data_IF_828118202988
#
_entry.id   IF_828118202988
#
_cell.length_a   1.000
_cell.length_b   1.000
_cell.length_c   1.000
_cell.angle_alpha   90.00
_cell.angle_beta   90.00
_cell.angle_gamma   90.00
#
_symmetry.space_group_name_H-M   'P 1'
#
loop_
_entity.id
_entity.type
_entity.pdbx_description
1 polymer ?
#
# COMPACT_ATOMS: atom_id res chain seq x y z
N UNK A 1 -2.51 -25.53 -25.95
CA UNK A 1 -1.52 -25.61 -25.65
C UNK A 1 -0.79 -25.54 -24.30
N UNK A 2 -0.06 -26.26 -23.66
CA UNK A 2 0.19 -26.37 -22.34
C UNK A 2 0.78 -24.84 -22.20
N UNK A 3 0.43 -24.09 -20.61
CA UNK A 3 1.68 -23.21 -20.08
C UNK A 3 2.93 -22.43 -20.47
N UNK A 4 3.64 -24.22 -20.85
CA UNK A 4 5.08 -23.80 -21.32
C UNK A 4 5.45 -23.40 -22.21
N UNK A 5 4.89 -23.12 -22.92
CA UNK A 5 4.90 -22.41 -24.32
C UNK A 5 4.90 -20.95 -24.62
N UNK A 6 5.30 -20.22 -23.45
CA UNK A 6 5.41 -18.71 -23.46
C UNK A 6 6.59 -18.39 -23.53
N UNK A 7 7.44 -17.75 -24.13
CA UNK A 7 9.08 -17.39 -24.14
C UNK A 7 9.02 -16.98 -23.02
N UNK A 8 10.00 -17.12 -21.71
CA UNK A 8 10.03 -16.55 -20.58
C UNK A 8 10.98 -15.18 -20.48
N UNK A 9 10.06 -13.80 -19.95
CA UNK A 9 10.24 -12.79 -20.34
C UNK A 9 12.11 -12.68 -19.72
N UNK A 10 12.90 -12.43 -20.64
CA UNK A 10 14.34 -12.01 -20.17
C UNK A 10 14.43 -10.85 -19.43
N UNK A 11 15.06 -11.09 -17.69
CA UNK A 11 15.10 -10.26 -16.81
C UNK A 11 16.52 -9.31 -17.05
N UNK A 12 16.63 -7.86 -17.33
CA UNK A 12 18.12 -7.34 -17.75
C UNK A 12 17.55 -5.73 -17.29
N UNK A 13 17.32 -5.64 -15.96
CA UNK A 13 17.36 -4.58 -15.45
C UNK A 13 18.51 -3.20 -15.47
N UNK A 14 19.44 -3.31 -15.83
CA UNK A 14 20.57 -2.68 -15.79
C UNK A 14 20.74 -2.09 -17.45
N UNK A 15 20.09 -0.59 -17.11
CA UNK A 15 19.89 0.19 -18.15
C UNK A 15 20.17 1.90 -18.02
N UNK A 16 20.77 1.92 -16.51
CA UNK A 16 21.12 3.13 -16.38
C UNK A 16 19.91 4.22 -15.77
N UNK A 17 18.72 3.78 -15.33
CA UNK A 17 17.79 4.18 -14.57
C UNK A 17 17.30 3.18 -13.44
N UNK A 18 17.10 3.88 -12.19
CA UNK A 18 16.39 2.73 -11.62
C UNK A 18 15.40 2.96 -11.46
N UNK A 19 14.21 1.47 -11.71
CA UNK A 19 13.26 1.30 -11.62
C UNK A 19 12.42 0.56 -10.80
N UNK A 20 11.64 1.00 -9.79
CA UNK A 20 10.64 0.54 -8.77
C UNK A 20 9.10 0.57 -9.27
N UNK A 21 9.13 -1.01 -8.90
CA UNK A 21 7.53 -1.82 -9.55
C UNK A 21 6.74 -1.95 -8.51
N UNK A 22 5.55 -1.57 -8.04
CA UNK A 22 4.71 -1.69 -6.77
C UNK A 22 3.11 -1.77 -7.14
N UNK A 23 2.37 -2.15 -5.76
CA UNK A 23 1.34 -1.59 -5.62
C UNK A 23 0.98 0.34 -5.11
N UNK A 24 -0.17 0.44 -5.81
CA UNK A 24 -0.47 1.98 -5.63
C UNK A 24 -0.31 2.37 -3.88
N UNK A 25 -0.16 3.64 -3.48
CA UNK A 25 -0.12 3.63 -2.06
C UNK A 25 1.39 4.87 -1.68
N UNK A 26 2.46 3.90 -1.50
CA UNK A 26 3.82 3.98 -1.33
C UNK A 26 4.49 5.78 -2.55
N UNK A 27 3.93 4.96 -3.52
CA UNK A 27 4.34 5.50 -4.72
C UNK A 27 4.09 7.12 -4.57
N UNK A 28 3.62 7.76 -4.00
CA UNK A 28 3.12 9.18 -4.12
C UNK A 28 4.28 10.18 -3.00
N UNK A 29 4.83 9.30 -2.00
CA UNK A 29 6.09 9.33 -0.80
C UNK A 29 7.09 9.28 -1.21
N UNK A 30 7.01 8.10 -2.57
CA UNK A 30 8.76 7.61 -3.10
C UNK A 30 9.09 8.58 -4.59
N UNK A 31 8.15 8.93 -5.17
CA UNK A 31 8.27 9.93 -5.83
C UNK A 31 8.94 10.99 -5.32
N UNK A 32 8.41 11.51 -4.13
CA UNK A 32 9.12 12.87 -3.67
C UNK A 32 10.23 12.81 -2.81
N UNK A 33 10.85 11.43 -2.60
CA UNK A 33 12.02 11.12 -2.63
C UNK A 33 13.27 10.91 -3.54
N UNK A 34 12.40 10.52 -4.44
CA UNK A 34 13.39 10.07 -6.08
C UNK A 34 13.33 11.78 -6.29
N UNK A 35 12.22 12.64 -6.52
CA UNK A 35 12.92 13.88 -6.68
C UNK A 35 14.12 14.31 -6.65
N UNK A 36 13.97 14.39 -4.97
CA UNK A 36 15.25 14.88 -4.11
C UNK A 36 16.65 14.26 -4.54
N UNK A 37 16.44 12.73 -4.92
CA UNK A 37 17.99 12.15 -4.67
C UNK A 37 18.37 11.98 -6.13
N UNK A 38 17.35 12.37 -7.30
CA UNK A 38 17.72 12.77 -8.76
C UNK A 38 18.16 13.76 -8.71
N UNK A 39 18.11 15.06 -8.34
CA UNK A 39 18.79 16.07 -8.13
C UNK A 39 20.28 16.12 -7.81
N UNK A 40 20.81 15.38 -6.94
CA UNK A 40 21.91 15.17 -6.25
C UNK A 40 22.50 14.13 -6.75
N UNK A 41 22.21 12.81 -7.08
CA UNK A 41 22.70 12.09 -7.92
C UNK A 41 23.12 12.38 -9.62
N UNK A 42 21.82 13.12 -10.45
CA UNK A 42 21.82 12.82 -11.73
C UNK A 42 21.77 11.38 -12.22
N UNK A 43 20.96 10.59 -11.37
CA UNK A 43 20.98 9.65 -11.87
C UNK A 43 19.18 9.24 -11.66
N UNK A 44 18.34 8.78 -13.07
CA UNK A 44 16.95 9.04 -13.01
C UNK A 44 16.30 7.85 -11.98
N UNK A 45 15.11 8.03 -11.67
CA UNK A 45 13.97 7.32 -10.73
C UNK A 45 12.80 6.73 -11.46
N UNK A 46 12.65 5.87 -11.83
CA UNK A 46 10.84 5.78 -12.45
C UNK A 46 10.32 4.76 -11.31
N UNK A 47 9.12 5.39 -10.43
CA UNK A 47 8.57 4.80 -9.76
C UNK A 47 7.02 4.19 -10.48
N UNK A 48 6.87 3.54 -10.82
CA UNK A 48 5.76 2.78 -11.41
C UNK A 48 4.97 2.22 -10.42
N UNK A 49 3.92 2.29 -10.26
CA UNK A 49 2.37 1.66 -9.34
C UNK A 49 1.50 1.65 -10.23
N UNK A 50 0.53 1.10 -9.16
CA UNK A 50 -1.00 1.00 -9.92
C UNK A 50 -0.95 -0.91 -9.99
N UNK A 51 -2.16 -1.07 -10.37
CA UNK A 51 -2.48 -2.55 -11.21
C UNK A 51 -1.36 -3.47 -11.77
N UNK A 52 -1.24 -4.49 -11.09
CA UNK A 52 0.22 -5.53 -11.96
C UNK A 52 -0.55 -5.62 -12.73
N UNK A 53 -1.18 -6.31 -13.46
CA UNK A 53 -1.50 -6.85 -14.82
C UNK A 53 -1.17 -5.10 -16.16
N UNK A 54 -0.81 -3.98 -15.77
CA UNK A 54 -0.22 -3.10 -16.54
C UNK A 54 0.80 -2.63 -16.88
N UNK A 55 1.82 -3.36 -15.53
CA UNK A 55 2.85 -3.45 -15.21
C UNK A 55 3.84 -4.48 -15.27
N UNK A 56 3.23 -5.49 -14.97
CA UNK A 56 3.86 -6.97 -14.60
C UNK A 56 5.18 -7.33 -15.69
N UNK A 57 4.89 -7.25 -16.69
CA UNK A 57 5.76 -7.73 -17.95
C UNK A 57 7.05 -7.26 -18.20
N UNK A 58 6.66 -5.67 -17.89
CA UNK A 58 8.09 -4.56 -17.68
C UNK A 58 8.53 -4.88 -16.63
N UNK A 59 8.04 -5.01 -15.52
CA UNK A 59 8.71 -5.57 -14.38
C UNK A 59 9.92 -6.69 -14.28
N UNK A 60 9.16 -7.73 -14.94
CA UNK A 60 9.54 -8.98 -15.15
C UNK A 60 10.71 -8.77 -16.05
N UNK A 61 11.18 -7.72 -16.62
CA UNK A 61 12.09 -7.64 -17.68
C UNK A 61 13.10 -6.55 -16.88
N UNK A 62 13.03 -5.12 -16.62
CA UNK A 62 13.44 -4.39 -16.19
C UNK A 62 13.34 -3.71 -14.86
N UNK A 63 12.77 -4.42 -13.94
CA UNK A 63 12.89 -3.69 -12.66
C UNK A 63 14.29 -4.01 -11.64
N UNK A 64 14.68 -3.04 -10.94
CA UNK A 64 15.45 -2.77 -10.23
C UNK A 64 15.10 -3.04 -9.01
N UNK A 65 14.17 -2.64 -8.47
CA UNK A 65 13.37 -2.85 -6.93
C UNK A 65 11.68 -3.46 -6.89
N UNK A 66 11.21 -4.33 -6.45
CA UNK A 66 10.12 -4.45 -5.90
C UNK A 66 9.87 -4.00 -4.61
N UNK A 67 8.83 -3.06 -4.63
CA UNK A 67 7.86 -2.65 -3.06
C UNK A 67 6.86 -3.58 -2.90
N UNK A 68 6.63 -4.26 -1.88
CA UNK A 68 5.43 -4.53 -1.31
C UNK A 68 4.86 -3.75 -0.43
N UNK A 69 3.42 -3.76 0.09
CA UNK A 69 2.06 -2.83 0.98
C UNK A 69 2.01 -3.85 1.89
N UNK A 70 2.72 -5.24 1.96
CA UNK A 70 2.36 -6.11 3.22
C UNK A 70 3.31 -7.03 2.85
N UNK A 71 3.35 -8.50 3.61
CA UNK A 71 3.96 -9.51 3.65
C UNK A 71 3.46 -10.41 2.34
N UNK A 72 1.84 -10.11 2.81
CA UNK A 72 1.44 -10.89 1.63
C UNK A 72 1.66 -10.37 0.29
N UNK A 73 1.63 -9.01 -0.11
CA UNK A 73 1.71 -8.90 -1.22
C UNK A 73 2.97 -9.26 -1.34
N UNK A 74 3.75 -8.89 -1.03
CA UNK A 74 5.49 -9.41 -1.61
C UNK A 74 5.75 -10.57 -2.04
N UNK A 75 4.84 -11.44 -0.86
CA UNK A 75 5.13 -13.01 -1.50
C UNK A 75 4.15 -13.52 -2.52
N UNK A 76 3.29 -12.77 -2.98
CA UNK A 76 2.84 -13.18 -3.88
C UNK A 76 3.18 -12.32 -5.01
N UNK A 77 4.06 -11.19 -5.02
CA UNK A 77 5.29 -11.05 -6.22
C UNK A 77 6.43 -12.01 -6.53
N UNK A 78 6.74 -12.26 -5.47
CA UNK A 78 7.78 -13.46 -5.44
C UNK A 78 7.40 -15.05 -6.15
N UNK A 79 6.08 -14.73 -6.34
CA UNK A 79 5.66 -15.99 -7.32
C UNK A 79 5.91 -15.96 -8.34
N UNK A 80 5.82 -14.61 -8.88
CA UNK A 80 5.71 -14.35 -10.67
C UNK A 80 7.09 -13.61 -10.93
N UNK A 81 7.98 -12.73 -10.20
CA UNK A 81 9.27 -12.41 -10.07
C UNK A 81 10.24 -13.11 -9.71
N UNK A 82 10.68 -14.27 -10.50
CA UNK A 82 11.50 -15.07 -9.97
C UNK A 82 12.91 -14.77 -10.00
N UNK A 83 13.47 -13.62 -10.69
CA UNK A 83 14.90 -13.08 -10.56
C UNK A 83 15.03 -12.46 -9.03
N UNK A 84 14.10 -12.24 -8.56
CA UNK A 84 14.49 -11.84 -7.43
C UNK A 84 14.44 -13.12 -6.19
N UNK A 85 15.39 -12.80 -5.35
CA UNK A 85 15.61 -13.29 -4.08
C UNK A 85 14.95 -13.16 -2.71
N UNK A 86 14.25 -14.23 -2.15
CA UNK A 86 13.02 -13.92 -1.58
C UNK A 86 13.82 -13.21 0.05
N UNK A 87 14.96 -14.26 0.41
CA UNK A 87 15.64 -13.82 1.16
C UNK A 87 16.25 -12.41 1.51
N UNK A 88 16.11 -11.62 0.53
CA UNK A 88 16.69 -10.37 0.47
C UNK A 88 15.37 -9.36 0.80
N UNK A 89 14.19 -9.59 0.89
CA UNK A 89 13.55 -8.79 1.34
C UNK A 89 13.39 -8.10 2.80
N UNK A 90 13.14 -7.02 2.74
CA UNK A 90 13.74 -5.72 3.87
C UNK A 90 12.33 -5.06 4.30
N UNK A 91 11.71 -4.65 4.95
CA UNK A 91 10.76 -3.53 5.63
C UNK A 91 11.65 -2.46 5.69
N UNK A 92 11.18 -1.53 5.44
CA UNK A 92 11.59 0.12 5.64
C UNK A 92 10.89 0.98 6.13
N UNK A 93 9.68 0.72 5.77
CA UNK A 93 8.58 1.81 6.37
C UNK A 93 7.39 0.75 6.81
N UNK A 94 6.87 1.38 8.25
CA UNK A 94 5.41 0.98 9.10
C UNK A 94 4.87 1.72 8.82
N UNK A 95 3.34 1.39 8.24
CA UNK A 95 2.26 2.63 8.50
C UNK A 95 0.96 2.17 9.64
N UNK A 96 -0.06 2.91 10.14
CA UNK A 96 -0.75 2.55 10.68
C UNK A 96 -1.86 2.25 10.09
N UNK A 97 -2.98 1.68 10.23
CA UNK A 97 -4.28 1.64 9.74
C UNK A 97 -4.60 2.90 10.47
N UNK A 98 -6.12 3.47 9.69
CA UNK A 98 -6.44 4.95 9.84
C UNK A 98 -7.89 4.63 9.46
N UNK A 99 -9.34 5.75 10.36
CA UNK A 99 -10.25 5.74 9.78
C UNK A 99 -10.21 7.01 8.53
N UNK A 100 -10.99 6.39 7.24
CA UNK A 100 -10.22 8.07 6.54
C UNK A 100 -12.48 7.76 6.15
N UNK A 101 -12.63 9.30 6.65
CA UNK A 101 -14.03 9.78 6.63
C UNK A 101 -14.58 10.99 5.51
N UNK A 102 -15.85 11.29 5.20
CA UNK A 102 -15.86 11.79 4.66
C UNK A 102 -14.97 13.24 5.05
N UNK A 103 -14.54 14.45 4.20
CA UNK A 103 -14.12 15.75 4.42
C UNK A 103 -15.26 16.58 5.20
N UNK A 104 -14.59 17.29 6.04
CA UNK A 104 -15.46 17.69 7.15
C UNK A 104 -16.08 16.87 8.17
N UNK A 105 -15.72 15.79 8.09
CA UNK A 105 -16.39 14.82 9.13
C UNK A 105 -18.04 14.98 9.73
N UNK A 106 -18.57 15.04 8.61
CA UNK A 106 -19.87 15.52 8.68
C UNK A 106 -20.89 14.39 10.17
N UNK A 107 -20.60 13.14 10.17
CA UNK A 107 -20.91 12.18 11.56
C UNK A 107 -19.70 12.34 12.36
N UNK A 108 -19.37 13.15 12.69
CA UNK A 108 -18.29 13.55 13.78
C UNK A 108 -17.78 11.77 14.26
N UNK A 109 -17.33 11.45 13.64
CA UNK A 109 -16.44 10.10 13.80
C UNK A 109 -15.26 10.28 14.76
N UNK A 110 -15.19 10.22 15.98
CA UNK A 110 -13.62 10.17 16.45
C UNK A 110 -12.91 8.62 16.89
N UNK A 111 -13.71 7.96 16.39
CA UNK A 111 -12.85 6.87 16.60
C UNK A 111 -13.54 5.45 16.11
N UNK A 112 -12.97 4.16 16.79
CA UNK A 112 -14.27 3.01 16.41
C UNK A 112 -15.16 3.15 16.58
N UNK A 113 -15.36 3.58 17.91
CA UNK A 113 -16.68 3.06 18.39
C UNK A 113 -18.33 4.00 17.81
N UNK A 114 -17.83 5.04 17.35
CA UNK A 114 -18.37 5.63 16.29
C UNK A 114 -19.30 4.85 15.23
N UNK A 115 -17.88 4.13 14.31
CA UNK A 115 -18.20 2.92 13.50
C UNK A 115 -19.25 1.97 13.48
N UNK A 116 -19.93 1.78 14.91
CA UNK A 116 -20.82 1.22 15.35
C UNK A 116 -22.11 1.15 15.25
N UNK A 117 -22.46 2.42 15.43
CA UNK A 117 -23.55 3.53 15.48
C UNK A 117 -24.82 2.77 14.36
N UNK A 118 -25.53 2.15 14.52
CA UNK A 118 -26.88 1.66 13.36
C UNK A 118 -26.62 2.69 12.21
N UNK A 119 -26.94 2.40 10.63
CA UNK A 119 -26.85 2.93 9.57
C UNK A 119 -25.75 3.79 9.33
N UNK A 120 -24.53 3.54 9.64
CA UNK A 120 -23.45 3.82 9.23
C UNK A 120 -23.01 3.01 8.19
N UNK A 121 -22.28 3.84 7.06
CA UNK A 121 -22.03 3.49 5.91
C UNK A 121 -20.29 3.11 5.90
N UNK A 122 -20.01 1.45 5.74
CA UNK A 122 -18.74 1.66 5.76
C UNK A 122 -18.41 0.94 4.75
N UNK A 123 -17.06 1.37 4.22
CA UNK A 123 -16.11 0.41 2.58
C UNK A 123 -15.24 -0.25 3.74
N UNK A 124 -15.11 -1.42 3.32
CA UNK A 124 -13.71 -2.23 3.66
C UNK A 124 -13.10 -2.55 2.07
N UNK A 125 -11.50 -3.03 2.50
CA UNK A 125 -11.10 -3.59 1.22
C UNK A 125 -10.85 -5.26 1.69
N UNK A 126 -11.17 -6.00 0.78
CA UNK A 126 -10.59 -7.49 0.25
C UNK A 126 -10.05 -7.40 -0.55
N UNK A 127 -9.44 -8.53 -0.08
CA UNK A 127 -8.62 -9.47 -1.29
C UNK A 127 -9.29 -10.81 -2.23
N UNK A 128 -8.29 -11.21 -2.31
CA UNK A 128 -8.63 -12.98 -3.05
C UNK A 128 -7.82 -13.65 -3.53
N UNK A 129 -7.68 -14.27 -2.03
CA UNK A 129 -6.45 -15.24 -1.69
C UNK A 129 -4.81 -15.24 -2.23
N UNK A 130 -4.08 -15.18 -3.02
CA UNK A 130 -3.02 -14.54 -3.31
C UNK A 130 -2.70 -13.53 -3.75
N UNK A 131 -3.97 -12.83 -3.89
CA UNK A 131 -4.16 -11.31 -5.05
C UNK A 131 -4.40 -10.53 -3.61
N UNK A 132 -4.40 -10.70 -2.58
CA UNK A 132 -4.48 -10.05 -1.39
C UNK A 132 -3.40 -8.70 -0.92
N UNK A 133 -4.48 -7.41 -0.80
CA UNK A 133 -3.66 -6.63 -0.58
C UNK A 133 -3.26 -5.73 0.58
N UNK A 134 -2.55 -4.73 0.82
CA UNK A 134 -2.21 -4.31 2.33
C UNK A 134 -3.77 -4.37 3.16
N UNK A 135 -4.77 -3.75 2.65
CA UNK A 135 -5.84 -3.53 3.01
C UNK A 135 -6.72 -4.41 3.67
N UNK A 136 -6.52 -5.43 3.36
CA UNK A 136 -7.55 -6.66 2.74
C UNK A 136 -7.39 -7.43 4.28
N UNK A 137 -8.72 -7.39 4.92
CA UNK A 137 -8.52 -8.29 6.29
C UNK A 137 -8.69 -7.58 7.43
N UNK A 138 -7.90 -6.22 7.00
CA UNK A 138 -7.58 -5.45 8.35
C UNK A 138 -9.12 -5.01 9.07
N UNK A 139 -10.20 -4.89 8.48
CA UNK A 139 -11.14 -4.25 9.37
C UNK A 139 -11.41 -5.69 10.24
N UNK A 140 -12.04 -6.63 9.91
CA UNK A 140 -11.63 -7.64 11.35
C UNK A 140 -10.90 -7.52 12.17
N UNK A 141 -9.44 -7.84 12.04
CA UNK A 141 -8.27 -6.97 12.99
C UNK A 141 -9.15 -5.64 13.84
N UNK A 142 -8.79 -5.21 13.25
CA UNK A 142 -9.87 -3.64 13.81
C UNK A 142 -10.19 -3.92 14.73
N UNK A 143 -11.91 -4.40 14.27
CA UNK A 143 -13.49 -4.50 15.30
C UNK A 143 -12.93 -5.87 15.82
N UNK A 144 -12.64 -6.82 15.51
CA UNK A 144 -11.74 -7.68 16.68
C UNK A 144 -10.66 -7.38 17.97
N UNK A 145 -9.81 -6.37 17.71
CA UNK A 145 -8.94 -6.13 18.41
C UNK A 145 -9.88 -5.58 20.14
N UNK A 146 -9.27 -6.10 21.45
CA UNK A 146 -9.75 -5.37 22.43
C UNK A 146 -11.37 -5.34 22.01
N UNK A 147 -12.06 -6.16 21.51
CA UNK A 147 -13.57 -5.83 21.01
C UNK A 147 -14.60 -7.16 21.77
N UNK A 148 -15.52 -7.19 21.63
CA UNK A 148 -16.39 -8.40 21.63
C UNK A 148 -17.17 -8.77 20.31
N UNK A 149 -17.34 -10.13 20.10
CA UNK A 149 -17.84 -10.72 19.19
C UNK A 149 -18.95 -9.50 18.34
N UNK A 150 -19.81 -9.23 19.48
CA UNK A 150 -20.61 -8.08 19.32
C UNK A 150 -20.63 -6.77 18.53
N UNK A 151 -19.12 -6.32 18.97
CA UNK A 151 -18.61 -5.73 18.09
C UNK A 151 -18.26 -5.94 16.94
N UNK A 152 -18.05 -6.99 16.41
CA UNK A 152 -17.48 -7.30 14.91
C UNK A 152 -18.94 -7.19 14.22
N UNK A 153 -20.28 -8.31 14.72
CA UNK A 153 -21.15 -8.15 14.34
C UNK A 153 -21.89 -7.01 13.91
N UNK A 154 -21.71 -5.61 14.66
CA UNK A 154 -22.16 -4.61 14.38
C UNK A 154 -21.55 -3.78 13.41
N UNK A 155 -20.40 -4.00 13.64
CA UNK A 155 -19.44 -3.42 12.45
C UNK A 155 -19.76 -3.86 11.03
N UNK A 156 -19.97 -5.82 10.77
CA UNK A 156 -19.91 -6.17 9.92
C UNK A 156 -21.74 -5.51 9.68
N UNK A 157 -22.72 -5.20 10.01
CA UNK A 157 -24.00 -4.70 9.55
C UNK A 157 -23.72 -3.58 9.03
N UNK A 158 -22.82 -2.43 9.43
CA UNK A 158 -22.70 -1.23 8.53
C UNK A 158 -22.10 -1.27 7.30
N UNK A 159 -21.12 -2.73 7.35
CA UNK A 159 -20.23 -2.90 5.87
C UNK A 159 -21.13 -2.80 3.84
N UNK A 160 -21.05 -1.48 3.97
CA UNK A 160 -21.70 -1.63 2.41
C UNK A 160 -21.19 -1.70 1.22
N UNK A 161 -19.80 -2.13 0.97
CA UNK A 161 -18.81 -2.73 0.21
C UNK A 161 -17.53 -3.27 0.63
N UNK A 162 -17.26 -4.72 0.14
CA UNK A 162 -16.63 -5.59 0.26
C UNK A 162 -15.41 -5.12 -1.01
N UNK A 163 -14.63 -4.30 -1.32
CA UNK A 163 -13.99 -3.83 -2.54
C UNK A 163 -12.52 -4.17 -2.75
N UNK A 164 -12.13 -5.15 -3.59
CA UNK A 164 -11.75 -5.87 -3.88
C UNK A 164 -10.16 -4.73 -4.30
N UNK A 165 -8.91 -4.47 -3.47
CA UNK A 165 -8.23 -3.39 -3.46
C UNK A 165 -8.56 -1.99 -2.88
N UNK A 166 -7.63 -1.02 -2.41
CA UNK A 166 -7.23 -0.01 -2.16
C UNK A 166 -8.25 1.15 -3.18
N UNK A 167 -8.00 1.15 -4.53
CA UNK A 167 -8.30 1.98 -5.68
C UNK A 167 -10.17 1.98 -5.45
N UNK A 168 -10.14 0.31 -5.61
CA UNK A 168 -11.52 -0.07 -5.70
C UNK A 168 -12.35 0.32 -4.80
N UNK A 169 -11.97 0.41 -3.48
CA UNK A 169 -12.17 0.53 -2.76
C UNK A 169 -12.94 2.11 -1.82
N UNK A 170 -11.69 3.20 -2.55
CA UNK A 170 -12.01 4.90 -2.90
C UNK A 170 -13.00 5.12 -3.97
N UNK A 171 -13.21 4.56 -4.78
CA UNK A 171 -13.79 4.60 -5.84
C UNK A 171 -15.59 4.34 -5.25
N UNK A 172 -15.94 2.70 -4.49
CA UNK A 172 -17.23 2.90 -3.53
C UNK A 172 -17.34 3.61 -3.23
N UNK A 173 -16.41 3.99 -2.12
CA UNK A 173 -16.62 5.19 -0.69
C UNK A 173 -17.36 6.42 -1.86
N UNK A 174 -17.20 6.84 -2.83
CA UNK A 174 -17.61 7.62 -3.60
C UNK A 174 -19.10 7.64 -4.02
N UNK A 175 -18.92 6.53 -4.78
CA UNK A 175 -20.13 6.37 -5.34
C UNK A 175 -21.53 5.71 -4.75
N UNK A 176 -21.03 4.92 -3.58
CA UNK A 176 -21.57 4.77 -2.51
C UNK A 176 -22.20 5.97 -1.23
N UNK A 177 -21.77 7.33 -1.68
CA UNK A 177 -21.88 8.01 -0.26
C UNK A 177 -21.16 7.50 0.79
N UNK A 178 -20.19 6.65 1.23
CA UNK A 178 -19.98 6.12 2.22
C UNK A 178 -19.70 6.73 3.72
N UNK A 179 -19.35 6.56 4.82
CA UNK A 179 -19.40 7.44 6.15
C UNK A 179 -18.06 7.16 6.34
N UNK A 180 -17.16 6.07 6.18
CA UNK A 180 -16.18 5.49 6.45
C UNK A 180 -15.29 4.37 5.65
N UNK A 181 -14.16 4.33 6.03
CA UNK A 181 -13.20 3.41 5.05
C UNK A 181 -12.41 3.40 6.12
N UNK A 182 -12.14 1.97 6.58
CA UNK A 182 -10.77 1.66 7.09
C UNK A 182 -9.62 0.76 6.10
N UNK A 183 -8.54 1.91 6.32
CA UNK A 183 -7.37 2.42 5.04
C UNK A 183 -5.89 2.82 5.60
N UNK A 184 -4.94 2.93 5.26
CA UNK A 184 -3.34 4.03 5.53
C UNK A 184 -3.88 5.61 5.31
N UNK A 185 -2.77 6.01 5.85
CA UNK A 185 -2.70 7.49 6.43
C UNK A 185 -2.61 8.03 4.30
N UNK A 186 -2.29 7.16 3.67
CA UNK A 186 -2.08 8.33 2.74
C UNK A 186 -3.17 8.47 1.90
N UNK A 187 -4.50 7.65 1.79
CA UNK A 187 -5.14 8.01 1.07
C UNK A 187 -6.36 9.31 1.48
N UNK A 188 -6.56 9.81 2.84
CA UNK A 188 -6.79 10.54 3.32
C UNK A 188 -6.01 12.07 2.80
N UNK A 189 -4.40 12.12 3.53
CA UNK A 189 -3.73 12.58 2.84
C UNK A 189 -3.65 13.22 1.64
N UNK A 190 -3.88 12.19 0.71
CA UNK A 190 -3.17 12.45 -1.02
C UNK A 190 -5.15 12.91 -1.45
N UNK A 191 -6.03 12.73 -0.71
CA UNK A 191 -7.08 13.20 -1.51
C UNK A 191 -7.87 14.20 -0.35
N UNK A 192 -7.65 14.88 0.06
CA UNK A 192 -8.01 16.07 1.22
C UNK A 192 -9.35 16.32 0.56
N UNK A 193 -10.12 16.71 -0.38
CA UNK A 193 -10.95 17.43 -1.16
C UNK A 193 -12.24 16.63 -0.83
N UNK A 194 -11.64 14.88 -0.88
CA UNK A 194 -12.87 13.83 -0.40
C UNK A 194 -12.52 12.97 0.92
N UNK A 195 -11.77 13.25 1.35
CA UNK A 195 -11.26 12.11 2.64
C UNK A 195 -10.67 13.03 3.63
N UNK A 196 -10.79 12.63 4.88
CA UNK A 196 -10.43 13.60 6.23
C UNK A 196 -9.96 12.10 6.88
N UNK A 197 -8.86 12.56 7.57
CA UNK A 197 -8.04 11.25 8.21
C UNK A 197 -8.43 11.26 9.99
N UNK A 198 -8.84 10.12 10.29
CA UNK A 198 -9.76 10.28 11.77
C UNK A 198 -8.59 9.03 12.33
N UNK A 199 -7.94 8.72 13.10
CA UNK A 199 -7.02 7.87 13.84
C UNK A 199 -8.24 6.98 14.65
N UNK A 200 -7.58 5.53 14.87
CA UNK A 200 -8.41 4.40 15.15
C UNK A 200 -7.66 4.69 16.96
N UNK A 201 -8.39 4.31 17.76
CA UNK A 201 -7.62 3.51 19.18
C UNK A 201 -6.69 3.03 19.16
N UNK A 202 -5.66 3.43 20.09
CA UNK A 202 -4.22 2.69 20.00
C UNK A 202 -4.40 1.47 19.91
N UNK A 203 -5.32 0.81 20.83
CA UNK A 203 -5.59 -0.50 21.26
C UNK A 203 -5.73 -1.54 19.93
N UNK A 204 -6.49 -0.92 18.97
CA UNK A 204 -7.23 -1.43 17.63
C UNK A 204 -6.46 -1.25 16.54
N UNK A 205 -4.98 -0.43 16.61
CA UNK A 205 -4.46 -0.16 15.31
C UNK A 205 -3.82 -1.45 14.65
N UNK A 206 -3.75 -1.07 13.70
CA UNK A 206 -2.93 -2.31 13.05
C UNK A 206 -1.92 -2.01 12.25
N UNK A 207 -0.62 -2.20 12.19
CA UNK A 207 0.14 -1.89 11.71
C UNK A 207 1.21 -2.30 10.74
N UNK A 208 1.40 -2.57 9.42
CA UNK A 208 1.91 -3.37 8.41
C UNK A 208 3.11 -2.63 7.97
N UNK A 209 4.16 -3.50 7.38
CA UNK A 209 5.27 -2.90 6.98
C UNK A 209 5.10 -2.69 4.98
N UNK A 210 6.21 -1.41 4.52
CA UNK A 210 6.25 -1.34 3.51
C UNK A 210 7.83 -2.33 3.60
N UNK A 211 7.82 -2.74 2.07
CA UNK A 211 9.12 -3.36 2.02
C UNK A 211 9.55 -3.65 0.45
N UNK A 212 10.74 -3.70 0.43
CA UNK A 212 11.03 -4.20 -0.63
C UNK A 212 12.87 -4.80 -1.08
N UNK A 213 12.57 -5.70 -2.34
CA UNK A 213 13.65 -6.41 -2.88
C UNK A 213 13.92 -5.62 -3.87
N UNK A 214 15.96 -5.89 -3.97
CA UNK A 214 16.27 -5.43 -5.02
C UNK A 214 16.87 -6.73 -5.92
N UNK A 215 16.79 -6.49 -7.35
CA UNK A 215 17.15 -7.57 -8.05
C UNK A 215 18.94 -7.69 -7.79
N UNK A 216 19.20 -9.15 -8.21
CA UNK A 216 20.97 -9.72 -8.25
C UNK A 216 21.51 -8.96 -9.35
N UNK A 217 20.78 -8.27 -10.70
CA UNK A 217 21.13 -7.46 -11.44
C UNK A 217 21.03 -6.20 -11.88
N UNK A 218 20.17 -5.38 -10.60
CA UNK A 218 20.31 -4.34 -10.36
C UNK A 218 21.18 -3.15 -11.10
N UNK A 219 20.97 -1.79 -11.48
CA UNK A 219 21.80 -1.14 -11.53
C UNK A 219 22.43 -0.71 -10.25
N UNK A 220 23.92 -0.44 -10.49
CA UNK A 220 24.54 0.21 -8.99
C UNK A 220 23.89 0.93 -8.30
N UNK A 221 23.14 2.05 -8.90
CA UNK A 221 22.56 3.02 -8.25
C UNK A 221 20.75 2.50 -7.73
N UNK A 222 20.92 1.29 -7.94
CA UNK A 222 19.36 1.27 -7.25
C UNK A 222 19.92 1.14 -5.60
N UNK A 223 20.78 0.60 -5.52
CA UNK A 223 21.26 0.10 -4.10
C UNK A 223 21.33 1.45 -3.27
N UNK A 224 21.90 2.00 -3.85
CA UNK A 224 22.55 3.75 -3.59
C UNK A 224 21.17 4.18 -3.18
N UNK A 225 20.19 4.26 -4.09
CA UNK A 225 18.49 5.01 -3.98
C UNK A 225 18.25 4.48 -2.49
N UNK A 226 17.86 2.83 -2.58
CA UNK A 226 17.23 2.55 -1.19
C UNK A 226 18.08 3.14 0.03
N UNK A 227 19.56 2.93 -0.12
CA UNK A 227 19.97 3.61 0.93
C UNK A 227 19.74 5.44 1.45
N UNK A 228 19.88 6.18 0.72
CA UNK A 228 19.48 6.91 0.18
C UNK A 228 17.50 7.18 1.16
N UNK A 229 16.71 6.10 0.60
CA UNK A 229 15.23 6.26 1.20
C UNK A 229 15.15 5.69 2.55
N UNK A 230 15.78 5.36 3.35
CA UNK A 230 15.91 5.14 4.17
C UNK A 230 16.99 6.26 5.34
N UNK A 231 17.20 7.19 4.80
CA UNK A 231 17.39 8.42 5.80
C UNK A 231 17.23 9.54 6.23
N UNK A 232 17.74 9.78 7.62
CA UNK A 232 16.76 10.94 8.27
C UNK A 232 16.15 11.98 7.36
N UNK A 233 16.54 12.44 6.28
CA UNK A 233 15.91 13.14 5.40
C UNK A 233 14.98 12.51 4.65
N UNK A 234 14.91 11.65 4.14
CA UNK A 234 13.99 10.80 3.29
C UNK A 234 12.70 10.31 4.23
N UNK A 235 13.14 10.02 5.19
CA UNK A 235 11.91 9.72 6.66
C UNK A 235 10.89 10.84 7.00
N UNK A 236 11.52 12.02 6.82
CA UNK A 236 10.82 13.59 6.64
C UNK A 236 9.93 13.19 5.83
N UNK A 237 10.47 12.94 4.85
CA UNK A 237 9.17 13.18 3.52
C UNK A 237 8.41 11.76 3.73
N UNK A 238 9.15 10.77 3.85
CA UNK A 238 7.70 9.89 3.96
C UNK A 238 7.11 9.84 4.83
N UNK A 239 7.10 10.12 6.20
CA UNK A 239 6.55 10.98 7.59
C UNK A 239 5.05 12.12 6.97
N UNK A 240 5.37 12.49 5.53
CA UNK A 240 4.16 13.45 5.47
C UNK A 240 3.03 12.73 4.83
N UNK A 241 3.29 11.09 4.61
CA UNK A 241 2.17 10.67 4.10
C UNK A 241 2.00 9.41 4.92
N UNK A 242 2.40 9.64 6.43
CA UNK A 242 2.18 8.80 7.46
C UNK A 242 3.00 7.32 7.34
N UNK A 243 4.14 7.21 6.61
CA UNK A 243 5.14 6.71 7.14
C UNK A 243 5.82 6.39 7.96
N UNK A 244 6.29 5.76 8.60
CA UNK A 244 7.44 5.72 9.70
C UNK A 244 8.29 4.75 9.64
N UNK A 245 9.46 4.84 10.37
CA UNK A 245 10.29 3.53 10.41
C UNK A 245 10.44 3.16 11.59
#
# INVERSE_FOLDING_TARGET
RRSSDLPSIKHKPKDGVVKLYGAGGPHTAFKKVAEVWEKRSGTKVEIIAGPESRWSADAQADADILWGTSEQSMTAFLLTYKAFDPSKVKPIYIRPTVIAVKAGNPKNIQGFDSLLVEGMKIVVTEGKGIYNTSGTGTWEDVAGRMGSLNDVAQFRKNIVSYSLGSGASFNAFKELDADAWITWPNWPITHPDVLELVPLDEGRTIWRDINVVISPDADREAQMFLDFLVTEEAQKIMATEGYRR
#
